data_IF_744342422284
#
_entry.id   IF_744342422284
#
_cell.length_a   1.000
_cell.length_b   1.000
_cell.length_c   1.000
_cell.angle_alpha   90.00
_cell.angle_beta   90.00
_cell.angle_gamma   90.00
#
_symmetry.space_group_name_H-M   'P 1'
#
loop_
_entity.id
_entity.type
_entity.pdbx_description
1 polymer ?
#
# COMPACT_ATOMS: atom_id res chain seq x y z
N UNK A 1 -9.21 -24.98 9.01
CA UNK A 1 -7.73 -24.24 9.46
C UNK A 1 -6.92 -23.97 8.14
N UNK A 2 -6.98 -22.56 7.42
CA UNK A 2 -5.87 -22.43 6.45
C UNK A 2 -4.88 -21.77 7.27
N UNK A 3 -3.59 -22.73 7.41
CA UNK A 3 -2.47 -22.24 7.35
C UNK A 3 -1.74 -20.81 6.50
N UNK A 4 -1.32 -19.85 6.82
CA UNK A 4 -0.87 -19.57 6.13
C UNK A 4 0.66 -19.90 5.71
N UNK A 5 0.33 -19.88 4.55
CA UNK A 5 1.70 -20.65 3.80
C UNK A 5 3.33 -20.19 4.72
N UNK A 6 3.90 -20.63 4.98
CA UNK A 6 4.99 -19.99 5.77
C UNK A 6 5.68 -19.34 4.41
N UNK A 7 5.82 -18.02 4.49
CA UNK A 7 6.51 -17.33 3.28
C UNK A 7 5.40 -16.49 2.96
N UNK A 8 4.22 -16.32 2.75
CA UNK A 8 3.21 -15.25 2.31
C UNK A 8 3.15 -13.92 2.91
N UNK A 9 4.36 -12.81 2.31
CA UNK A 9 4.37 -11.49 2.97
C UNK A 9 2.92 -10.84 3.06
N UNK A 10 2.12 -10.77 2.23
CA UNK A 10 0.59 -10.68 2.28
C UNK A 10 -0.30 -11.63 2.40
N UNK A 11 -1.31 -11.61 3.45
CA UNK A 11 -2.09 -12.72 4.28
C UNK A 11 -3.25 -11.78 3.66
N UNK A 12 -4.14 -12.14 2.05
CA UNK A 12 -4.76 -12.13 1.37
C UNK A 12 -5.81 -13.22 1.49
N UNK A 13 -7.00 -12.97 1.35
CA UNK A 13 -8.12 -13.96 1.15
C UNK A 13 -9.38 -13.63 0.24
N UNK A 14 -9.84 -14.22 -0.28
CA UNK A 14 -11.29 -13.80 -1.18
C UNK A 14 -12.32 -14.57 -0.61
N UNK A 15 -13.00 -13.77 -0.95
CA UNK A 15 -14.94 -13.70 -0.50
C UNK A 15 -15.28 -13.72 -1.66
N UNK A 16 -16.39 -14.22 -2.12
CA UNK A 16 -17.79 -13.71 -3.17
C UNK A 16 -19.22 -14.34 -1.99
N UNK A 17 -19.83 -12.60 -1.93
CA UNK A 17 -21.09 -12.45 -0.88
C UNK A 17 -21.93 -11.62 -1.38
N UNK A 18 -23.54 -11.07 -1.52
CA UNK A 18 -24.15 -10.38 -1.58
C UNK A 18 -23.76 -9.02 -0.47
N UNK A 19 -23.47 -9.13 0.40
CA UNK A 19 -23.38 -8.26 1.17
C UNK A 19 -22.49 -8.78 2.55
N UNK A 20 -22.12 -7.40 3.66
CA UNK A 20 -21.60 -7.63 5.03
C UNK A 20 -20.11 -8.70 4.86
N UNK A 21 -19.16 -7.98 3.82
CA UNK A 21 -17.70 -8.43 3.22
C UNK A 21 -17.07 -8.21 4.35
N UNK A 22 -17.13 -7.27 5.13
CA UNK A 22 -16.32 -6.84 6.56
C UNK A 22 -16.57 -8.17 7.36
N UNK A 23 -17.56 -8.56 7.51
CA UNK A 23 -18.02 -9.63 9.00
C UNK A 23 -17.69 -10.73 8.06
N UNK A 24 -17.79 -11.06 7.02
CA UNK A 24 -17.40 -12.61 6.30
C UNK A 24 -15.91 -12.60 6.32
N UNK A 25 -15.07 -11.83 6.01
CA UNK A 25 -13.67 -11.54 6.26
C UNK A 25 -13.05 -12.25 7.60
N UNK A 26 -13.65 -11.43 8.63
CA UNK A 26 -14.04 -11.44 10.43
C UNK A 26 -13.77 -12.89 10.49
N UNK A 27 -14.94 -13.82 10.20
CA UNK A 27 -15.57 -15.29 10.23
C UNK A 27 -14.54 -15.66 9.66
N UNK A 28 -13.75 -15.60 8.66
CA UNK A 28 -12.44 -16.75 8.21
C UNK A 28 -11.20 -16.37 9.10
N UNK A 29 -11.21 -15.73 9.67
CA UNK A 29 -9.91 -15.16 10.72
C UNK A 29 -9.48 -13.91 10.56
N UNK A 30 -10.00 -13.02 9.46
CA UNK A 30 -8.95 -12.36 8.58
C UNK A 30 -9.39 -10.72 10.02
N UNK A 31 -8.99 -9.74 9.73
CA UNK A 31 -9.16 -8.52 10.46
C UNK A 31 -10.29 -7.82 10.02
N UNK A 32 -10.02 -7.55 8.63
CA UNK A 32 -11.00 -7.34 7.64
C UNK A 32 -11.45 -7.08 6.28
N UNK A 33 -11.39 -6.35 5.26
CA UNK A 33 -11.10 -6.19 4.40
C UNK A 33 -9.82 -5.62 4.14
N UNK A 34 -9.15 -6.19 3.09
CA UNK A 34 -7.66 -5.93 2.47
C UNK A 34 -7.22 -4.58 2.52
N UNK A 35 -5.99 -4.19 3.32
CA UNK A 35 -5.70 -2.25 2.99
C UNK A 35 -4.20 -2.74 1.96
N UNK A 36 -4.64 -1.77 0.94
CA UNK A 36 -3.79 -1.97 -0.45
C UNK A 36 -3.11 -0.85 -0.47
N UNK A 37 -2.30 -0.54 0.56
CA UNK A 37 -1.47 0.84 0.82
C UNK A 37 0.07 0.93 0.38
N UNK A 38 0.45 -0.15 -0.55
CA UNK A 38 1.95 -0.17 -1.06
C UNK A 38 1.87 -0.59 -2.59
N UNK A 39 2.62 -0.78 -3.31
CA UNK A 39 2.35 -1.37 -5.06
C UNK A 39 2.35 -2.86 -4.73
N UNK A 40 3.30 -3.48 -3.93
CA UNK A 40 3.53 -4.65 -3.61
C UNK A 40 2.25 -5.47 -3.02
N UNK A 41 1.58 -4.77 -2.07
CA UNK A 41 0.18 -4.96 -1.71
C UNK A 41 -0.57 -5.08 -2.85
N UNK A 42 -0.67 -3.94 -4.07
CA UNK A 42 -1.43 -3.92 -5.14
C UNK A 42 -1.50 -5.30 -6.39
N UNK A 43 -0.10 -5.52 -6.21
CA UNK A 43 0.37 -6.87 -7.38
C UNK A 43 0.11 -7.64 -6.57
N UNK A 44 -0.23 -7.82 -5.68
CA UNK A 44 -0.45 -9.39 -4.71
C UNK A 44 -2.22 -9.47 -4.85
N UNK A 45 -2.65 -8.04 -4.48
CA UNK A 45 -4.12 -8.08 -4.40
C UNK A 45 -4.72 -8.26 -6.04
N UNK A 46 -4.19 -7.70 -7.22
CA UNK A 46 -4.54 -7.84 -8.54
C UNK A 46 -4.08 -9.25 -8.52
N UNK A 47 -3.33 -10.10 -8.27
CA UNK A 47 -2.94 -11.33 -9.01
C UNK A 47 -3.73 -12.46 -8.27
N UNK A 48 -4.27 -12.24 -6.96
CA UNK A 48 -5.22 -13.25 -6.16
C UNK A 48 -6.50 -13.02 -6.67
N UNK A 49 -7.17 -11.46 -7.22
CA UNK A 49 -8.60 -11.21 -7.86
C UNK A 49 -8.19 -11.96 -9.27
N UNK A 50 -7.27 -11.79 -10.16
CA UNK A 50 -7.04 -12.61 -11.16
C UNK A 50 -6.85 -14.57 -11.38
N UNK A 51 -7.06 -14.60 -10.16
CA UNK A 51 -6.80 -16.29 -10.06
C UNK A 51 -8.50 -16.28 -9.17
N UNK A 52 -8.94 -15.98 -8.48
CA UNK A 52 -10.03 -16.63 -7.86
C UNK A 52 -11.84 -15.76 -8.80
N UNK A 53 -11.28 -14.89 -9.69
CA UNK A 53 -12.53 -14.23 -9.69
C UNK A 53 -12.34 -14.29 -11.37
N UNK A 54 -13.75 -14.58 -11.67
CA UNK A 54 -14.32 -14.26 -13.30
C UNK A 54 -14.39 -13.22 -13.72
N UNK A 55 -15.09 -12.31 -12.97
CA UNK A 55 -15.99 -10.96 -13.35
C UNK A 55 -15.21 -9.91 -12.30
N UNK A 56 -14.49 -9.12 -12.29
CA UNK A 56 -13.40 -8.24 -11.50
C UNK A 56 -14.38 -6.84 -11.94
N UNK A 57 -15.99 -6.69 -12.24
CA UNK A 57 -16.61 -5.81 -11.91
C UNK A 57 -16.89 -5.09 -10.85
N UNK A 58 -16.90 -5.90 -9.28
CA UNK A 58 -17.09 -5.68 -8.04
C UNK A 58 -15.96 -5.95 -7.11
N UNK A 59 -14.78 -6.03 -6.97
CA UNK A 59 -14.10 -6.34 -5.91
C UNK A 59 -14.31 -5.12 -4.68
N UNK A 60 -14.21 -5.34 -3.86
CA UNK A 60 -14.52 -4.41 -2.41
C UNK A 60 -13.05 -5.17 -1.54
N UNK A 61 -12.79 -3.67 -1.00
CA UNK A 61 -10.77 -3.27 -0.19
C UNK A 61 -11.47 -2.84 0.37
N UNK A 62 -10.36 -2.68 1.45
CA UNK A 62 -10.61 -1.94 2.91
C UNK A 62 -10.20 -0.50 2.76
N UNK A 63 -10.49 0.26 1.55
CA UNK A 63 -10.52 1.67 2.08
C UNK A 63 -12.37 2.22 2.05
N UNK A 64 -12.11 3.18 2.81
CA UNK A 64 -13.51 3.47 2.88
C UNK A 64 -13.43 5.15 3.61
N UNK A 65 -14.52 6.02 2.74
CA UNK A 65 -15.60 7.19 3.38
C UNK A 65 -15.70 6.83 4.90
N UNK A 66 -15.43 8.17 5.37
CA UNK A 66 -15.76 7.79 7.21
C UNK A 66 -16.52 8.76 7.12
N UNK A 67 -18.01 9.39 7.36
CA UNK A 67 -18.65 10.29 7.27
C UNK A 67 -18.12 11.66 8.48
N UNK A 68 -17.89 10.77 9.62
CA UNK A 68 -17.79 11.31 10.51
C UNK A 68 -16.56 11.94 10.37
N UNK A 69 -15.39 11.54 10.00
CA UNK A 69 -14.03 12.56 10.05
C UNK A 69 -13.87 13.36 8.33
N UNK A 70 -14.90 13.29 7.26
CA UNK A 70 -15.60 13.29 6.12
C UNK A 70 -14.05 13.23 5.34
N UNK A 71 -13.68 12.36 5.54
CA UNK A 71 -12.34 11.36 5.04
C UNK A 71 -12.23 9.89 4.67
N UNK A 72 -11.19 10.15 3.78
CA UNK A 72 -10.88 8.70 2.79
C UNK A 72 -10.04 8.16 3.54
N UNK A 73 -9.85 6.75 4.53
CA UNK A 73 -9.07 5.47 5.40
C UNK A 73 -9.16 4.54 4.52
N UNK A 74 -8.17 4.07 5.05
CA UNK A 74 -8.33 1.93 5.16
C UNK A 74 -8.89 1.66 6.34
N UNK A 75 -9.14 0.72 6.37
CA UNK A 75 -9.73 -0.11 7.61
C UNK A 75 -9.05 -0.11 8.58
N UNK A 76 -7.43 -0.24 8.44
CA UNK A 76 -6.78 -0.60 9.81
C UNK A 76 -6.34 1.63 9.94
N UNK A 77 -7.05 2.17 9.21
CA UNK A 77 -6.66 3.47 10.10
C UNK A 77 -6.09 4.44 9.37
N UNK A 78 -5.20 3.81 8.81
CA UNK A 78 -4.60 4.33 7.72
C UNK A 78 -4.53 5.66 6.53
N UNK A 79 -4.41 6.49 6.60
CA UNK A 79 -4.68 7.68 5.74
C UNK A 79 -4.03 7.31 3.93
N UNK A 80 -5.10 7.71 3.25
CA UNK A 80 -4.65 7.40 1.77
C UNK A 80 -3.11 8.39 1.76
N UNK A 81 -2.21 8.05 0.60
CA UNK A 81 -1.18 8.14 0.61
C UNK A 81 -0.98 9.21 -0.62
N UNK A 82 -0.54 9.89 -0.84
CA UNK A 82 -0.70 10.38 -2.84
C UNK A 82 -0.41 9.61 -3.67
N UNK A 83 -0.07 8.85 -3.41
CA UNK A 83 0.83 7.98 -4.13
C UNK A 83 0.09 6.39 -4.78
N UNK A 84 -0.95 6.50 -3.42
CA UNK A 84 -2.17 5.67 -3.48
C UNK A 84 -2.35 5.12 -5.08
N UNK A 85 -2.72 3.70 -5.17
CA UNK A 85 -3.27 3.39 -7.08
C UNK A 85 -4.26 4.64 -7.27
N UNK A 86 -4.21 4.77 -8.72
CA UNK A 86 -5.07 6.03 -9.11
C UNK A 86 -6.74 6.22 -8.83
N UNK A 87 -6.57 7.21 -8.06
CA UNK A 87 -7.84 6.88 -7.21
C UNK A 87 -8.74 7.98 -8.25
N UNK A 88 -9.16 7.50 -9.07
CA UNK A 88 -9.90 8.37 -10.39
C UNK A 88 -11.18 9.00 -9.50
N UNK A 89 -11.33 10.09 -9.81
CA UNK A 89 -12.59 11.14 -9.20
C UNK A 89 -13.05 10.70 -7.24
N UNK A 90 -12.53 10.31 -6.96
CA UNK A 90 -13.14 9.38 -5.42
C UNK A 90 -13.33 10.79 -4.54
N UNK A 91 -14.63 11.17 -4.76
CA UNK A 91 -15.59 11.82 -4.11
C UNK A 91 -16.32 10.89 -3.34
N UNK A 92 -15.76 10.99 -1.90
CA UNK A 92 -16.14 10.20 -0.60
C UNK A 92 -17.42 10.49 -0.38
N UNK A 93 -18.44 10.38 -0.33
CA UNK A 93 -19.64 10.82 -0.12
C UNK A 93 -20.66 9.34 0.65
N UNK A 94 -21.59 9.46 1.53
CA UNK A 94 -22.21 8.30 2.62
C UNK A 94 -22.94 7.48 1.74
N UNK A 95 -23.34 7.57 0.35
CA UNK A 95 -24.08 6.63 -0.73
C UNK A 95 -22.97 5.45 -1.65
N UNK A 96 -21.71 5.88 -1.42
CA UNK A 96 -20.79 5.35 -2.19
C UNK A 96 -19.44 4.89 -0.96
N UNK A 97 -19.66 4.24 -0.11
CA UNK A 97 -18.63 4.40 1.03
C UNK A 97 -17.47 3.27 1.43
N UNK A 98 -17.60 2.39 0.20
CA UNK A 98 -16.33 1.22 0.08
C UNK A 98 -15.64 1.01 -1.06
N UNK A 99 -14.34 1.15 -0.70
CA UNK A 99 -13.37 0.96 -1.85
C UNK A 99 -13.59 -0.20 -2.66
N UNK A 100 -13.68 -0.05 -4.06
CA UNK A 100 -13.35 -1.03 -5.21
C UNK A 100 -12.24 -1.16 -6.36
N UNK A 101 -11.53 -1.99 -6.10
CA UNK A 101 -10.42 -2.03 -7.18
C UNK A 101 -10.98 -2.84 -8.05
N UNK A 102 -10.48 -2.11 -9.56
CA UNK A 102 -10.91 -2.47 -11.05
C UNK A 102 -10.02 -3.26 -11.55
N UNK A 103 -9.98 -4.02 -12.42
CA UNK A 103 -8.81 -4.91 -13.41
C UNK A 103 -7.72 -3.76 -13.61
N UNK A 104 -7.83 -3.24 -14.13
CA UNK A 104 -6.28 -2.43 -14.14
C UNK A 104 -6.06 -1.56 -12.81
N UNK A 105 -6.66 -2.25 -11.74
CA UNK A 105 -5.24 -1.75 -10.18
C UNK A 105 -6.24 -1.11 -9.82
N UNK A 106 -6.48 0.48 -10.95
CA UNK A 106 -7.30 1.42 -9.67
C UNK A 106 -8.62 1.55 -9.33
N UNK A 107 -8.96 2.50 -8.12
CA UNK A 107 -9.57 2.55 -6.60
C UNK A 107 -10.43 3.26 -6.78
N UNK A 108 -11.75 2.88 -6.67
CA UNK A 108 -12.86 3.86 -6.94
C UNK A 108 -13.75 3.53 -5.46
N UNK A 109 -15.00 4.30 -5.52
CA UNK A 109 -15.86 4.08 -4.52
C UNK A 109 -17.21 3.34 -4.58
N UNK A 110 -17.85 2.32 -4.31
CA UNK A 110 -19.24 2.31 -4.49
C UNK A 110 -19.73 2.06 -3.38
N UNK A 111 -21.08 1.58 -3.62
CA UNK A 111 -22.44 1.69 -2.64
C UNK A 111 -22.22 0.26 -1.81
N UNK A 112 -21.15 -0.66 -1.63
CA UNK A 112 -21.71 -2.07 -1.03
C UNK A 112 -23.07 -2.43 -0.92
N UNK A 113 -23.94 -1.89 -1.54
CA UNK A 113 -25.22 -2.99 -1.32
C UNK A 113 -25.27 -4.02 -2.51
N UNK A 114 -24.35 -3.95 -3.50
CA UNK A 114 -24.26 -4.83 -4.44
C UNK A 114 -23.92 -6.04 -4.41
N UNK A 115 -24.08 -7.24 -5.10
CA UNK A 115 -23.77 -8.59 -4.77
C UNK A 115 -21.63 -8.35 -5.58
N UNK A 116 -21.36 -8.92 -4.68
CA UNK A 116 -19.69 -8.53 -5.33
C UNK A 116 -18.51 -9.50 -4.94
N UNK A 117 -17.24 -9.38 -4.89
CA UNK A 117 -15.91 -10.29 -4.44
C UNK A 117 -15.46 -8.96 -3.07
N UNK A 118 -15.21 -10.09 -2.87
CA UNK A 118 -13.85 -8.95 -2.05
C UNK A 118 -12.43 -9.56 -1.50
N UNK A 119 -11.42 -8.86 -1.42
CA UNK A 119 -10.22 -9.52 -0.55
C UNK A 119 -10.65 -9.11 1.02
N UNK A 120 -10.08 -10.12 1.56
CA UNK A 120 -9.86 -10.05 3.38
C UNK A 120 -8.49 -9.76 3.49
N UNK A 121 -7.93 -9.14 4.19
CA UNK A 121 -6.80 -9.18 4.74
C UNK A 121 -6.71 -8.94 6.49
N UNK A 122 -5.27 -9.43 6.75
CA UNK A 122 -4.80 -8.80 8.07
C UNK A 122 -4.24 -7.84 7.93
N UNK A 123 -4.94 -6.60 9.35
CA UNK A 123 -3.96 -5.47 9.38
C UNK A 123 -2.71 -5.36 10.64
N UNK A 124 -2.31 -6.37 11.19
CA UNK A 124 -1.43 -6.87 12.18
C UNK A 124 -0.49 -7.85 11.50
N UNK A 125 0.80 -7.25 11.41
CA UNK A 125 2.41 -8.26 11.44
C UNK A 125 2.03 -8.49 9.53
N UNK A 126 2.01 -7.68 9.37
CA UNK A 126 2.02 -7.47 7.77
C UNK A 126 3.76 -7.73 7.40
N UNK A 127 4.46 -8.56 6.96
CA UNK A 127 5.49 -8.41 6.60
C UNK A 127 5.54 -7.33 5.42
N UNK A 128 6.33 -6.91 5.11
CA UNK A 128 6.50 -5.43 4.41
C UNK A 128 7.05 -6.00 2.97
N UNK A 129 7.16 -5.83 2.10
CA UNK A 129 7.66 -6.10 1.11
C UNK A 129 8.23 -5.14 0.44
N UNK A 130 9.24 -4.45 -0.22
CA UNK A 130 10.14 -3.53 -1.04
C UNK A 130 10.45 -3.79 -2.24
N UNK A 131 9.92 -3.10 -3.34
CA UNK A 131 10.78 -3.10 -4.79
C UNK A 131 11.21 -2.53 -5.44
N UNK A 132 12.26 -2.05 -5.64
CA UNK A 132 12.75 -0.42 -5.81
C UNK A 132 14.51 -0.33 -6.99
N UNK A 133 14.88 -0.08 -7.25
CA UNK A 133 16.25 0.37 -7.36
C UNK A 133 17.19 0.74 -6.76
N UNK A 134 18.86 0.54 -7.12
CA UNK A 134 19.74 0.94 -6.95
C UNK A 134 20.36 2.14 -7.74
N UNK A 135 20.53 3.70 -6.78
CA UNK A 135 21.50 4.87 -7.65
C UNK A 135 22.57 5.31 -6.54
N UNK A 136 23.87 5.63 -7.33
CA UNK A 136 25.27 5.70 -6.90
C UNK A 136 25.38 7.04 -7.67
N UNK A 137 25.85 7.57 -6.17
CA UNK A 137 26.58 9.37 -6.39
C UNK A 137 25.12 10.40 -6.65
N UNK A 138 23.83 9.66 -6.24
CA UNK A 138 23.08 10.85 -6.23
C UNK A 138 22.30 10.86 -4.88
N UNK A 139 21.10 11.88 -4.85
CA UNK A 139 20.72 12.46 -3.67
C UNK A 139 18.99 12.60 -4.55
N UNK A 140 18.21 12.42 -3.87
CA UNK A 140 16.80 12.91 -3.78
C UNK A 140 17.26 14.36 -3.28
N UNK A 141 16.48 15.53 -3.95
CA UNK A 141 16.40 16.97 -4.45
C UNK A 141 14.77 17.18 -4.43
N UNK A 142 14.40 19.13 -4.33
CA UNK A 142 13.16 18.54 -4.62
C UNK A 142 12.18 18.01 -3.70
N UNK A 143 12.25 17.60 -2.36
CA UNK A 143 11.67 16.33 -1.86
C UNK A 143 10.54 17.38 -1.15
N UNK A 144 9.33 16.63 -1.63
CA UNK A 144 8.17 17.33 -0.77
C UNK A 144 7.85 16.78 1.02
N UNK A 145 8.08 15.21 0.77
CA UNK A 145 7.92 14.96 1.98
C UNK A 145 9.21 14.03 2.84
N UNK A 146 9.70 14.38 3.68
CA UNK A 146 10.31 13.77 4.86
C UNK A 146 9.80 13.35 5.90
N UNK A 147 9.90 11.67 5.56
CA UNK A 147 9.24 10.91 7.03
C UNK A 147 10.47 11.42 8.50
N UNK A 148 11.34 10.91 8.30
CA UNK A 148 12.24 10.59 9.13
C UNK A 148 13.64 10.42 8.97
N UNK A 149 14.83 10.89 9.72
CA UNK A 149 16.31 10.42 9.55
C UNK A 149 17.12 9.71 10.57
N UNK A 150 17.65 8.65 10.62
CA UNK A 150 18.12 7.87 11.88
C UNK A 150 19.57 7.94 11.41
N UNK A 151 20.43 7.32 12.38
CA UNK A 151 21.50 6.58 11.68
C UNK A 151 21.50 5.16 11.40
N UNK A 152 22.15 4.77 10.68
CA UNK A 152 22.51 3.46 10.22
C UNK A 152 23.81 2.90 10.09
N UNK A 153 24.30 1.66 10.02
CA UNK A 153 25.57 1.47 9.74
C UNK A 153 25.93 1.43 8.30
N UNK A 154 25.31 1.15 7.24
CA UNK A 154 24.84 0.65 5.97
C UNK A 154 23.78 1.12 5.09
N UNK A 155 24.55 1.03 3.59
CA UNK A 155 23.11 1.36 2.61
C UNK A 155 22.06 0.45 3.08
N UNK A 156 22.26 -0.93 3.07
CA UNK A 156 21.71 -2.37 3.45
C UNK A 156 20.48 -1.85 4.52
N UNK A 157 21.03 -1.63 5.61
CA UNK A 157 19.92 -1.42 6.34
C UNK A 157 19.17 -0.12 6.59
N UNK A 158 19.50 0.82 5.82
CA UNK A 158 18.88 1.87 4.95
C UNK A 158 17.58 1.54 4.17
N UNK A 159 18.01 0.96 3.59
CA UNK A 159 17.08 0.44 2.38
C UNK A 159 15.66 -0.63 3.19
N UNK A 160 15.98 -1.51 3.89
CA UNK A 160 15.46 -2.64 4.35
C UNK A 160 14.66 -1.62 5.47
N UNK A 161 15.05 -0.38 6.18
CA UNK A 161 14.12 0.38 6.99
C UNK A 161 12.98 1.25 6.14
N UNK A 162 13.76 1.84 4.83
CA UNK A 162 12.55 2.45 4.50
C UNK A 162 11.35 0.94 3.80
N UNK A 163 11.74 -0.51 3.42
CA UNK A 163 11.15 -1.10 2.88
C UNK A 163 10.18 -1.89 3.81
N UNK A 164 10.09 -1.37 5.38
CA UNK A 164 9.61 -1.56 6.09
C UNK A 164 8.20 -0.82 6.39
N UNK A 165 8.44 0.78 5.83
CA UNK A 165 7.61 1.56 6.10
C UNK A 165 7.45 1.68 4.31
N UNK A 166 5.65 1.45 4.43
CA UNK A 166 4.97 1.64 3.22
C UNK A 166 4.58 2.97 2.67
N UNK A 167 5.16 4.19 3.26
CA UNK A 167 5.04 5.35 3.34
C UNK A 167 6.63 5.90 2.50
N UNK A 168 7.60 5.20 2.64
CA UNK A 168 8.80 4.89 1.84
C UNK A 168 8.32 4.70 0.69
N UNK A 169 9.11 6.22 0.00
CA UNK A 169 9.25 6.47 -1.56
C UNK A 169 10.63 6.07 -2.09
N UNK A 170 11.67 6.95 -1.26
CA UNK A 170 12.80 6.92 -1.70
C UNK A 170 13.59 7.00 -0.05
N UNK A 171 15.04 6.60 -0.37
CA UNK A 171 15.62 6.38 1.33
C UNK A 171 17.13 6.98 0.36
N UNK A 172 17.68 7.83 1.15
CA UNK A 172 19.09 8.50 1.05
C UNK A 172 20.36 8.29 2.31
N UNK A 173 21.07 7.20 1.73
CA UNK A 173 21.99 6.79 2.74
C UNK A 173 23.53 7.98 2.79
N UNK A 174 23.49 8.59 3.25
CA UNK A 174 24.63 9.12 3.18
C UNK A 174 26.14 8.41 3.84
N UNK A 175 26.75 7.95 3.27
CA UNK A 175 28.72 7.24 3.56
C UNK A 175 28.98 7.71 4.22
N UNK A 176 29.56 9.19 4.89
CA UNK A 176 30.29 10.18 5.42
C UNK A 176 29.59 10.09 6.62
N UNK A 177 28.60 10.46 6.72
CA UNK A 177 27.66 10.33 8.16
C UNK A 177 27.15 9.61 8.24
N UNK A 178 27.16 8.33 7.94
CA UNK A 178 26.62 7.02 8.52
C UNK A 178 24.38 7.14 8.94
N UNK A 179 24.42 8.04 7.89
CA UNK A 179 22.94 8.54 8.35
C UNK A 179 22.04 7.94 6.81
N UNK A 180 20.91 7.71 7.13
CA UNK A 180 19.63 7.18 6.41
C UNK A 180 18.37 8.13 6.10
N UNK A 181 18.43 8.99 5.17
CA UNK A 181 17.09 9.72 5.41
C UNK A 181 15.91 8.98 4.74
N UNK A 182 14.78 9.34 4.80
CA UNK A 182 13.62 8.12 4.51
C UNK A 182 12.54 9.56 3.92
N UNK A 183 12.33 9.40 2.68
CA UNK A 183 11.44 10.30 2.32
C UNK A 183 9.66 9.58 1.48
N UNK A 184 8.71 10.28 2.02
CA UNK A 184 7.58 9.61 1.77
C UNK A 184 7.22 9.99 0.22
N UNK A 185 5.50 9.65 0.00
CA UNK A 185 4.28 9.77 -0.94
C UNK A 185 4.84 11.59 -1.68
N UNK A 186 5.45 11.80 -2.81
CA UNK A 186 5.80 12.81 -3.73
C UNK A 186 6.69 13.17 -4.68
N UNK A 187 6.86 14.12 -5.27
CA UNK A 187 7.90 14.46 -6.10
C UNK A 187 8.79 14.44 -5.54
N UNK A 188 10.45 14.11 -6.21
CA UNK A 188 11.52 14.48 -5.93
C UNK A 188 12.45 14.17 -7.26
N UNK A 189 13.86 14.95 -7.52
CA UNK A 189 14.29 14.88 -8.60
C UNK A 189 15.71 13.98 -7.78
N UNK A 190 16.54 13.65 -8.83
CA UNK A 190 17.45 12.81 -8.56
C UNK A 190 18.88 14.14 -8.87
N UNK A 191 19.81 14.45 -8.08
CA UNK A 191 21.38 15.13 -8.21
C UNK A 191 21.98 14.76 -7.66
N UNK A 192 23.18 15.11 -8.31
CA UNK A 192 24.89 14.41 -8.08
C UNK A 192 25.09 14.72 -6.92
N UNK A 193 25.66 13.71 -6.12
CA UNK A 193 26.40 13.60 -4.42
C UNK A 193 26.87 12.36 -4.67
N UNK A 194 28.30 12.65 -4.59
CA UNK A 194 29.06 11.82 -4.55
C UNK A 194 28.90 10.83 -3.08
N UNK A 195 28.86 11.37 -1.92
CA UNK A 195 28.41 10.71 -1.06
C UNK A 195 27.22 10.19 -0.63
N UNK A 196 26.64 10.13 -1.49
CA UNK A 196 24.91 9.66 -1.44
C UNK A 196 25.14 7.97 -2.10
N UNK A 197 24.52 7.27 -1.48
CA UNK A 197 23.60 5.87 -2.00
C UNK A 197 21.72 5.53 -2.00
N UNK A 198 21.34 6.04 -3.02
CA UNK A 198 19.53 6.21 -2.93
C UNK A 198 19.08 5.11 -3.04
N UNK A 199 18.17 4.63 -2.22
CA UNK A 199 17.01 3.74 -3.01
C UNK A 199 16.33 4.04 -3.34
N UNK A 200 15.36 3.84 -4.26
CA UNK A 200 14.42 4.15 -5.28
C UNK A 200 13.25 3.20 -5.33
N UNK A 201 11.70 3.13 -4.08
CA UNK A 201 11.12 2.40 -4.39
C UNK A 201 10.04 2.42 -5.57
N UNK A 202 9.99 1.47 -6.48
CA UNK A 202 9.21 1.04 -7.68
C UNK A 202 8.06 1.94 -7.20
N UNK A 203 7.36 2.69 -8.38
CA UNK A 203 5.96 3.12 -8.09
C UNK A 203 4.73 1.96 -8.44
N UNK A 204 3.23 2.55 -8.01
CA UNK A 204 2.05 1.86 -8.51
C UNK A 204 2.35 1.13 -10.23
N UNK A 205 2.35 0.29 -10.85
CA UNK A 205 1.89 0.12 -11.78
C UNK A 205 0.77 1.18 -12.71
#
# INVERSE_FOLDING_TARGET
>A
MIDPLAGTLFDFGTITTKQNFEKLCRKKGYDGLAVINSPEALKVAMKLAKQDFRDFSKIFIGLRYRPETRSIAWDDGTPVASDTPEMSDVVGNTKTPYGRLSDEGTVNLGTGLVPGQAICGMHKNLATEAHGYTVHGQQPVGVSSSLFQISVFSYLECAVVCGQDNRCKAAEFKTNELTCAIFGPGSYDLDANSNSITYVRNRYP
#
